data_IF_611938893119
#
_entry.id   IF_611938893119
#
_cell.length_a   1.000
_cell.length_b   1.000
_cell.length_c   1.000
_cell.angle_alpha   90.00
_cell.angle_beta   90.00
_cell.angle_gamma   90.00
#
_symmetry.space_group_name_H-M   'P 1'
#
loop_
_entity.id
_entity.type
_entity.pdbx_description
1 polymer ?
#
# COMPACT_ATOMS: atom_id res chain seq x y z
N UNK A 1 -3.42 -31.55 -11.87
CA UNK A 1 -3.75 -29.87 -11.57
C UNK A 1 -4.25 -29.38 -10.48
N UNK A 2 -3.21 -28.84 -9.35
CA UNK A 2 -3.60 -28.42 -7.92
C UNK A 2 -4.25 -27.16 -8.71
N UNK A 3 -5.56 -27.38 -8.70
CA UNK A 3 -6.38 -26.06 -8.12
C UNK A 3 -5.63 -25.26 -6.85
N UNK A 4 -4.64 -24.42 -6.74
CA UNK A 4 -4.63 -23.05 -5.94
C UNK A 4 -5.69 -22.16 -5.67
N UNK A 5 -6.39 -22.59 -4.50
CA UNK A 5 -7.30 -21.89 -4.29
C UNK A 5 -7.35 -20.48 -4.49
N UNK A 6 -7.88 -20.00 -5.72
CA UNK A 6 -8.15 -19.35 -6.24
C UNK A 6 -8.78 -17.38 -4.99
N UNK A 7 -8.15 -17.22 -4.25
CA UNK A 7 -8.11 -16.45 -3.12
C UNK A 7 -6.94 -16.01 -2.82
N UNK A 8 -6.97 -14.69 -2.54
CA UNK A 8 -6.57 -13.14 -1.79
C UNK A 8 -5.79 -14.09 -0.81
N UNK A 9 -4.18 -13.21 -1.14
CA UNK A 9 -3.54 -13.86 0.06
C UNK A 9 -2.33 -12.61 0.21
N UNK A 10 -1.73 -12.40 1.35
CA UNK A 10 -1.05 -11.26 1.48
C UNK A 10 0.55 -11.52 0.74
N UNK A 11 1.44 -11.08 0.46
CA UNK A 11 2.52 -11.32 -0.34
C UNK A 11 3.89 -10.62 0.44
N UNK A 12 4.72 -10.98 0.81
CA UNK A 12 6.21 -10.50 1.11
C UNK A 12 6.70 -9.80 0.33
N UNK A 13 7.43 -8.78 0.91
CA UNK A 13 8.88 -7.97 -0.02
C UNK A 13 10.04 -9.80 -0.82
N UNK A 14 9.93 -10.81 -0.11
CA UNK A 14 10.59 -11.62 -0.51
C UNK A 14 9.78 -11.77 -1.72
N UNK A 15 8.76 -12.10 -1.97
CA UNK A 15 7.91 -12.68 -3.19
C UNK A 15 7.73 -11.50 -4.13
N UNK A 16 7.68 -10.62 -3.69
CA UNK A 16 7.28 -9.41 -4.61
C UNK A 16 8.96 -8.91 -5.36
N UNK A 17 10.15 -9.16 -4.86
CA UNK A 17 11.29 -9.29 -5.20
C UNK A 17 11.63 -10.41 -6.34
N UNK A 18 10.98 -11.68 -5.85
CA UNK A 18 11.27 -13.21 -6.29
C UNK A 18 10.06 -13.30 -7.93
N UNK A 19 8.71 -13.98 -7.00
CA UNK A 19 7.68 -14.63 -7.70
C UNK A 19 6.79 -13.55 -8.67
N UNK A 20 7.48 -12.14 -8.47
CA UNK A 20 6.13 -10.86 -8.81
C UNK A 20 6.98 -9.64 -9.43
N UNK A 21 8.69 -10.11 -9.11
CA UNK A 21 9.45 -9.12 -9.73
C UNK A 21 8.68 -8.34 -11.36
N UNK A 22 8.54 -9.03 -12.36
CA UNK A 22 8.26 -8.81 -13.60
C UNK A 22 6.95 -8.05 -13.18
N UNK A 23 6.24 -8.43 -12.89
CA UNK A 23 4.93 -7.67 -12.73
C UNK A 23 4.99 -6.09 -11.79
N UNK A 24 6.23 -5.80 -11.45
CA UNK A 24 6.40 -4.65 -10.96
C UNK A 24 7.20 -3.72 -11.88
N UNK A 25 6.93 -2.22 -12.19
CA UNK A 25 7.91 -1.68 -12.99
C UNK A 25 9.25 -1.56 -12.34
N UNK A 26 10.48 -0.95 -12.95
CA UNK A 26 11.76 -1.21 -12.90
C UNK A 26 12.21 -0.61 -11.22
N UNK A 27 11.24 0.67 -11.38
CA UNK A 27 11.88 1.82 -10.62
C UNK A 27 10.37 1.32 -9.13
N UNK A 28 9.84 0.33 -8.94
CA UNK A 28 8.94 0.87 -7.97
C UNK A 28 9.90 0.35 -6.60
N UNK A 29 11.03 -0.30 -6.81
CA UNK A 29 12.12 -0.41 -5.91
C UNK A 29 12.63 0.95 -5.87
N UNK A 30 13.03 1.94 -5.23
CA UNK A 30 13.74 3.35 -5.32
C UNK A 30 15.48 2.18 -4.94
N UNK A 31 16.06 3.10 -5.35
CA UNK A 31 17.49 2.68 -5.34
C UNK A 31 17.80 3.37 -3.85
N UNK A 32 17.94 2.87 -2.79
CA UNK A 32 18.30 4.01 -1.46
C UNK A 32 19.40 4.73 -1.68
N UNK A 33 20.40 4.54 -2.70
CA UNK A 33 21.50 5.92 -3.33
C UNK A 33 21.23 7.35 -3.52
N UNK A 34 19.64 7.68 -4.06
CA UNK A 34 19.26 8.73 -4.01
C UNK A 34 18.21 9.50 -3.20
N UNK A 35 17.99 9.21 -1.94
CA UNK A 35 17.16 9.53 -0.70
C UNK A 35 17.65 9.91 0.21
N UNK A 36 17.89 11.07 0.90
CA UNK A 36 18.42 11.39 2.39
C UNK A 36 17.91 10.40 3.31
N UNK A 37 16.81 9.56 3.19
CA UNK A 37 16.73 9.09 4.10
C UNK A 37 17.36 7.38 4.17
N UNK A 38 18.15 7.01 3.45
CA UNK A 38 19.02 5.51 3.14
C UNK A 38 20.74 6.34 3.88
N UNK A 39 20.35 7.78 3.97
CA UNK A 39 21.99 8.32 5.29
C UNK A 39 21.25 8.22 6.57
N UNK A 40 20.22 7.99 6.95
CA UNK A 40 19.65 7.77 8.08
C UNK A 40 19.39 6.27 8.90
N UNK A 41 20.06 5.33 7.84
CA UNK A 41 19.68 3.44 8.15
C UNK A 41 18.38 3.35 8.45
N UNK A 42 17.75 3.58 7.10
CA UNK A 42 16.06 3.45 6.94
C UNK A 42 15.71 2.57 5.48
N UNK A 43 15.20 1.42 6.08
CA UNK A 43 15.40 0.21 4.85
C UNK A 43 13.99 1.00 4.68
N UNK A 44 14.09 0.68 3.13
CA UNK A 44 12.42 0.27 2.34
C UNK A 44 12.35 -0.79 2.34
N UNK A 45 10.44 -0.79 2.91
CA UNK A 45 9.74 -2.08 2.87
C UNK A 45 8.74 -1.98 2.24
N UNK A 46 8.43 -3.31 1.71
CA UNK A 46 7.08 -3.60 0.63
C UNK A 46 6.75 -5.03 1.04
N UNK A 47 5.16 -4.73 0.48
CA UNK A 47 3.89 -5.82 0.46
C UNK A 47 3.11 -5.67 -0.14
N UNK A 48 2.31 -6.52 -0.21
CA UNK A 48 1.27 -6.89 -1.72
C UNK A 48 0.25 -7.63 -1.13
N UNK A 49 -0.59 -7.68 -2.03
CA UNK A 49 -1.63 -8.94 -2.26
C UNK A 49 -1.61 -9.31 -3.65
N UNK A 50 -1.76 -10.73 -3.87
CA UNK A 50 -1.58 -11.48 -4.58
C UNK A 50 -2.95 -12.31 -4.65
N UNK A 51 -3.71 -12.64 -5.96
CA UNK A 51 -4.39 -13.70 -6.18
C UNK A 51 -3.64 -15.25 -7.17
N UNK A 52 -3.66 -16.15 -6.81
CA UNK A 52 -2.54 -17.17 -7.10
C UNK A 52 -1.25 -16.32 -7.68
N UNK A 53 -1.00 -16.47 -8.93
CA UNK A 53 0.17 -16.07 -9.86
C UNK A 53 0.26 -14.63 -9.98
N UNK A 54 -1.26 -13.94 -9.38
CA UNK A 54 -1.12 -12.53 -10.21
C UNK A 54 -1.21 -11.49 -9.10
N UNK A 55 -0.19 -10.43 -9.20
CA UNK A 55 -0.31 -9.11 -7.97
C UNK A 55 -0.90 -8.62 -8.20
N UNK A 56 -2.12 -8.33 -7.48
CA UNK A 56 -2.85 -7.50 -7.32
C UNK A 56 -2.79 -5.87 -7.00
N UNK A 57 -1.96 -5.80 -6.09
CA UNK A 57 -1.64 -4.39 -5.72
C UNK A 57 -0.29 -4.47 -4.77
N UNK A 58 0.54 -3.70 -4.39
CA UNK A 58 1.92 -3.89 -3.96
C UNK A 58 2.37 -2.64 -2.99
N UNK A 59 2.73 -2.57 -2.54
CA UNK A 59 3.13 -1.12 -1.63
C UNK A 59 4.38 -1.06 -1.36
N UNK A 60 4.75 -0.01 -0.92
CA UNK A 60 6.31 0.07 -1.00
C UNK A 60 6.20 1.38 0.28
N UNK A 61 7.23 1.54 0.76
CA UNK A 61 6.92 2.44 1.91
C UNK A 61 8.13 2.27 3.39
N UNK A 62 8.60 3.20 4.02
CA UNK A 62 9.89 3.65 4.85
C UNK A 62 8.83 3.77 6.26
N UNK A 63 9.53 3.08 7.27
CA UNK A 63 8.87 3.49 8.55
C UNK A 63 9.89 4.29 9.64
N UNK A 64 9.02 5.41 10.08
CA UNK A 64 9.66 6.07 11.16
C UNK A 64 9.08 6.10 12.54
N UNK A 65 9.60 7.17 13.20
CA UNK A 65 9.26 6.59 14.70
C UNK A 65 7.66 6.89 14.71
N UNK A 66 7.06 7.37 14.11
CA UNK A 66 5.80 8.08 14.50
C UNK A 66 4.99 8.21 13.05
N UNK A 67 5.65 7.91 11.69
CA UNK A 67 5.03 8.54 10.68
C UNK A 67 5.68 6.97 9.65
N UNK A 68 4.96 6.77 9.16
CA UNK A 68 5.26 6.05 7.43
C UNK A 68 4.91 7.01 6.21
N UNK A 69 6.47 7.13 5.34
CA UNK A 69 6.31 7.49 4.30
C UNK A 69 6.06 6.11 3.16
N UNK A 70 5.19 6.64 2.19
CA UNK A 70 4.92 6.10 1.20
C UNK A 70 5.33 6.31 -0.12
N UNK A 71 6.07 5.54 -0.53
CA UNK A 71 7.02 6.06 -1.63
C UNK A 71 6.39 5.51 -2.82
N UNK A 72 5.39 4.29 -2.88
CA UNK A 72 4.60 4.11 -3.98
C UNK A 72 3.21 3.28 -3.34
N UNK A 73 2.17 3.01 -4.20
CA UNK A 73 1.36 1.99 -4.13
C UNK A 73 0.87 1.99 -5.57
N UNK A 74 0.80 0.25 -5.86
CA UNK A 74 0.32 0.33 -7.29
C UNK A 74 -0.66 -0.61 -7.52
N UNK A 75 -1.78 -0.74 -8.20
CA UNK A 75 -2.84 -1.62 -8.57
C UNK A 75 -2.50 -2.27 -9.64
N UNK A 76 -2.80 -3.64 -9.83
CA UNK A 76 -2.25 -4.60 -11.10
C UNK A 76 -3.53 -5.04 -11.84
N UNK A 77 -4.46 -5.14 -10.82
CA UNK A 77 -5.95 -5.95 -10.97
C UNK A 77 -6.69 -5.26 -12.32
N UNK A 78 -7.06 -6.52 -12.85
CA UNK A 78 -8.14 -5.81 -14.23
C UNK A 78 -9.02 -5.44 -13.41
N UNK A 79 -10.09 -5.40 -14.50
CA UNK A 79 -11.91 -4.87 -13.67
C UNK A 79 -12.51 -6.02 -13.35
N UNK A 80 -12.29 -6.71 -13.39
CA UNK A 80 -12.99 -8.25 -13.05
C UNK A 80 -12.20 -8.49 -11.61
N UNK A 81 -11.44 -8.66 -11.52
CA UNK A 81 -9.86 -8.64 -9.77
C UNK A 81 -10.55 -7.50 -9.13
N UNK A 82 -10.31 -6.52 -9.40
CA UNK A 82 -10.98 -5.20 -8.61
C UNK A 82 -12.15 -5.30 -8.37
N UNK A 83 -13.64 -5.66 -9.35
CA UNK A 83 -14.85 -5.53 -8.80
C UNK A 83 -14.84 -7.12 -7.24
N UNK A 84 -14.26 -8.10 -7.94
CA UNK A 84 -14.27 -8.82 -6.80
C UNK A 84 -13.38 -8.86 -5.70
N UNK A 85 -12.38 -8.27 -5.58
CA UNK A 85 -11.88 -7.98 -4.20
C UNK A 85 -12.84 -7.10 -3.13
N UNK A 86 -13.35 -6.20 -4.05
CA UNK A 86 -13.97 -4.28 -3.60
C UNK A 86 -15.06 -5.33 -2.82
N UNK A 87 -15.84 -6.36 -3.91
CA UNK A 87 -16.98 -7.16 -3.30
C UNK A 87 -16.94 -7.99 -1.91
N UNK A 88 -15.59 -8.49 -1.60
CA UNK A 88 -14.60 -9.25 -0.20
C UNK A 88 -14.49 -8.35 0.56
N UNK A 89 -13.43 -7.63 0.48
CA UNK A 89 -12.91 -6.48 1.50
C UNK A 89 -13.55 -5.21 1.53
N UNK A 90 -14.46 -4.47 0.86
CA UNK A 90 -15.44 -3.46 0.91
C UNK A 90 -14.66 -2.32 0.26
N UNK A 91 -13.43 -2.38 0.38
CA UNK A 91 -12.30 -1.05 -0.11
C UNK A 91 -11.83 -1.96 -1.49
N UNK A 92 -11.11 -0.94 -2.03
CA UNK A 92 -9.80 -1.17 -3.45
C UNK A 92 -8.69 -1.71 -2.97
N UNK A 93 -8.11 -2.45 -3.47
CA UNK A 93 -6.80 -3.15 -3.20
C UNK A 93 -5.42 -2.37 -2.55
N UNK A 94 -5.69 -1.09 -3.18
CA UNK A 94 -4.64 -0.20 -2.04
C UNK A 94 -4.95 0.52 -1.06
N UNK A 95 -5.94 0.14 -0.91
CA UNK A 95 -6.44 1.24 0.67
C UNK A 95 -6.53 -0.03 1.49
N UNK A 96 -6.85 -0.91 1.30
CA UNK A 96 -6.74 -2.34 1.79
C UNK A 96 -5.35 -2.31 3.09
N UNK A 97 -4.13 -2.26 1.74
CA UNK A 97 -2.99 -2.33 1.98
C UNK A 97 -2.50 -1.02 3.04
N UNK A 98 -3.02 -0.32 2.91
CA UNK A 98 -2.70 0.91 3.76
C UNK A 98 -3.76 0.52 5.42
N UNK A 99 -4.91 0.26 5.16
CA UNK A 99 -5.62 -0.41 6.38
C UNK A 99 -4.26 -1.38 7.66
N UNK A 100 -3.87 -2.30 6.17
CA UNK A 100 -2.57 -2.69 7.44
C UNK A 100 -1.58 -2.21 8.34
N UNK A 101 -1.39 -0.90 7.21
CA UNK A 101 -0.08 0.16 8.01
C UNK A 101 -0.50 0.38 9.01
N UNK A 102 -2.21 1.28 9.17
CA UNK A 102 -2.92 1.66 10.10
C UNK A 102 -3.19 0.95 11.28
N UNK A 103 -3.16 -0.54 11.39
CA UNK A 103 -3.50 -1.19 12.07
C UNK A 103 -1.98 -2.08 12.65
N UNK A 104 -0.97 -1.63 12.13
CA UNK A 104 0.56 -2.14 12.54
C UNK A 104 1.12 -0.56 13.09
N UNK A 105 0.07 0.69 13.74
CA UNK A 105 0.03 1.63 14.59
C UNK A 105 0.52 3.05 13.67
N UNK A 106 0.49 2.93 12.39
CA UNK A 106 0.89 3.72 11.73
C UNK A 106 0.11 5.36 12.00
N UNK A 107 0.26 6.27 12.72
CA UNK A 107 -0.36 7.33 13.36
C UNK A 107 -0.37 8.55 12.18
N UNK A 108 0.61 8.66 11.56
CA UNK A 108 1.20 9.79 10.02
C UNK A 108 1.34 9.00 8.56
N UNK A 109 0.60 9.52 8.20
CA UNK A 109 1.48 9.38 6.71
C UNK A 109 2.37 10.33 5.86
N UNK A 110 3.05 9.86 5.42
CA UNK A 110 4.03 11.02 4.58
C UNK A 110 4.41 10.65 3.09
N UNK A 111 3.89 11.84 2.10
CA UNK A 111 3.88 11.39 0.50
C UNK A 111 4.46 12.67 -0.13
N UNK A 112 5.18 12.50 -1.21
CA UNK A 112 5.88 12.73 -2.31
C UNK A 112 5.18 13.49 -3.44
N UNK A 113 5.06 14.46 -3.36
CA UNK A 113 3.97 15.61 -4.66
C UNK A 113 5.02 14.77 -5.85
N UNK A 114 6.41 15.31 -5.93
CA UNK A 114 6.98 15.60 -7.17
C UNK A 114 7.30 13.87 -7.69
N UNK A 115 6.81 13.06 -6.92
CA UNK A 115 6.20 11.80 -7.81
C UNK A 115 5.01 12.09 -8.76
N UNK A 116 4.57 11.71 -9.43
CA UNK A 116 2.96 11.44 -10.20
C UNK A 116 2.12 10.63 -9.56
N UNK A 117 3.30 9.35 -9.05
CA UNK A 117 2.34 8.45 -8.35
C UNK A 117 2.18 8.69 -6.83
N UNK A 118 2.60 9.63 -6.01
CA UNK A 118 2.27 10.70 -4.71
C UNK A 118 0.94 10.91 -4.57
N UNK A 119 1.06 11.99 -5.95
CA UNK A 119 -0.10 12.65 -6.27
C UNK A 119 -1.39 12.06 -6.59
N UNK A 120 -1.71 10.56 -7.30
CA UNK A 120 -2.62 9.77 -7.37
C UNK A 120 -2.81 8.91 -6.26
N UNK A 121 -1.93 8.37 -5.67
CA UNK A 121 -2.71 7.91 -4.15
C UNK A 121 -2.86 8.67 -3.00
N UNK A 122 -2.92 10.19 -2.91
CA UNK A 122 -3.64 11.28 -2.48
C UNK A 122 -4.69 11.62 -2.89
N UNK A 123 -5.22 11.36 -4.10
CA UNK A 123 -6.35 11.67 -4.54
C UNK A 123 -7.33 10.21 -4.51
N UNK A 124 -6.32 9.08 -4.95
CA UNK A 124 -7.72 8.04 -4.04
C UNK A 124 -8.09 8.33 -2.66
N UNK A 125 -7.31 8.56 -1.84
CA UNK A 125 -7.22 8.28 -0.23
C UNK A 125 -8.74 9.26 -0.03
N UNK A 126 -8.21 10.68 -0.59
CA UNK A 126 -9.08 11.67 -0.04
C UNK A 126 -11.11 11.61 -1.06
N UNK A 127 -10.46 10.69 -2.27
CA UNK A 127 -12.11 9.80 -2.31
C UNK A 127 -12.57 9.20 -1.58
N UNK A 128 -11.78 8.64 -0.91
CA UNK A 128 -12.54 7.82 0.52
C UNK A 128 -12.87 8.62 1.46
N UNK A 129 -12.42 9.61 1.64
CA UNK A 129 -12.62 10.13 3.00
C UNK A 129 -11.95 9.57 4.04
N UNK A 130 -10.28 9.23 3.78
CA UNK A 130 -9.74 8.48 4.92
C UNK A 130 -9.07 9.27 5.51
N UNK A 131 -9.07 10.86 5.16
CA UNK A 131 -7.78 11.97 5.65
C UNK A 131 -8.16 12.66 6.05
N UNK A 132 -7.52 13.04 7.21
CA UNK A 132 -7.72 15.03 7.67
C UNK A 132 -7.08 15.75 6.85
N UNK A 133 -7.28 16.65 6.30
CA UNK A 133 -6.68 17.86 5.89
C UNK A 133 -5.41 18.51 6.44
N UNK A 134 -4.62 18.26 6.19
CA UNK A 134 -3.13 18.61 6.44
C UNK A 134 -3.04 20.01 6.16
N UNK A 135 -1.92 20.97 7.55
CA UNK A 135 -1.88 22.41 7.11
C UNK A 135 -0.52 21.88 6.15
N UNK A 136 0.19 21.19 6.26
CA UNK A 136 1.15 20.88 5.20
C UNK A 136 0.86 19.42 4.35
N UNK A 137 1.34 20.07 2.53
CA UNK A 137 0.70 19.62 1.70
C UNK A 137 1.06 18.31 1.36
N UNK A 138 1.70 17.50 2.61
CA UNK A 138 2.97 16.33 2.26
C UNK A 138 2.49 15.59 3.51
N UNK A 139 1.92 15.55 4.03
CA UNK A 139 1.63 14.55 5.46
C UNK A 139 0.06 14.85 6.19
N UNK A 140 -0.53 13.30 6.13
CA UNK A 140 -1.49 13.52 6.30
C UNK A 140 -2.08 12.63 7.71
N UNK A 141 -2.90 12.86 9.09
CA UNK A 141 -2.99 12.01 10.31
C UNK A 141 -4.08 11.20 9.89
N UNK A 142 -4.13 9.88 10.60
CA UNK A 142 -4.58 8.91 10.67
C UNK A 142 -6.03 9.65 11.70
N UNK A 143 -6.98 9.47 10.98
CA UNK A 143 -8.66 9.67 11.76
C UNK A 143 -8.46 8.37 12.63
N UNK A 144 -9.14 8.63 13.89
CA UNK A 144 -9.22 7.41 15.24
C UNK A 144 -10.76 6.50 14.11
N UNK A 145 -11.62 7.21 13.51
CA UNK A 145 -12.45 6.72 12.43
C UNK A 145 -11.69 5.58 11.53
N UNK A 146 -10.70 6.21 10.95
CA UNK A 146 -9.98 5.31 10.17
C UNK A 146 -9.71 4.10 10.42
N UNK A 147 -9.46 3.94 11.97
CA UNK A 147 -8.64 2.45 12.64
C UNK A 147 -9.90 1.92 13.27
N UNK A 148 -10.86 2.48 13.12
CA UNK A 148 -12.49 1.73 13.75
C UNK A 148 -12.40 0.84 12.05
N UNK A 149 -12.78 1.61 11.24
CA UNK A 149 -13.06 1.12 10.27
C UNK A 149 -12.15 -0.17 9.36
N UNK A 150 -10.79 0.09 9.82
CA UNK A 150 -10.14 -0.36 9.37
C UNK A 150 -10.12 -2.23 10.03
N UNK A 151 -10.04 -1.90 11.56
CA UNK A 151 -10.73 -3.30 12.42
C UNK A 151 -11.87 -3.63 11.68
N UNK A 152 -12.52 -3.55 11.42
CA UNK A 152 -14.10 -3.70 11.23
C UNK A 152 -13.96 -4.93 10.21
N UNK A 153 -13.03 -4.50 8.44
CA UNK A 153 -12.94 -5.07 7.67
C UNK A 153 -12.64 -6.37 7.67
N UNK A 154 -12.96 -7.26 6.85
CA UNK A 154 -12.52 -8.86 6.46
C UNK A 154 -11.38 -8.56 6.21
N UNK A 155 -10.36 -9.81 7.09
CA UNK A 155 -8.94 -9.84 6.62
C UNK A 155 -8.21 -10.80 5.35
N UNK A 156 -7.34 -10.46 5.11
CA UNK A 156 -6.82 -11.71 4.12
C UNK A 156 -5.99 -13.26 5.03
N UNK A 157 -6.75 -13.84 4.11
CA UNK A 157 -5.92 -15.23 4.64
C UNK A 157 -4.57 -15.61 4.89
#
# INVERSE_FOLDING_TARGET
>A
MDNEPNVFRRVTQEDLKGQFKSQLPDHFFMDSSTTAASAFGREQQAFGIALGNTLVSACVYRKFSDSILIDGIISFANVSILKRFVKEFEVPPGVFLLDDLVLKGATKFEYRVIYGKGKRMVNRLKKYNLLLHSPTRQSVEVRSEWLDLARRRKRLL
#
